data_IF_682887634143
#
_entry.id   IF_682887634143
#
_cell.length_a   1.000
_cell.length_b   1.000
_cell.length_c   1.000
_cell.angle_alpha   90.00
_cell.angle_beta   90.00
_cell.angle_gamma   90.00
#
_symmetry.space_group_name_H-M   'P 1'
#
loop_
_entity.id
_entity.type
_entity.pdbx_description
1 polymer ?
#
# COMPACT_ATOMS: atom_id res chain seq x y z
N UNK A 1 -9.07 9.89 4.53
CA UNK A 1 -8.07 9.24 5.38
C UNK A 1 -8.20 7.52 4.90
N UNK A 2 -9.65 7.00 6.38
CA UNK A 2 -9.89 5.70 5.81
C UNK A 2 -9.99 5.08 5.05
N UNK A 3 -10.88 5.90 4.32
CA UNK A 3 -11.12 5.49 2.58
C UNK A 3 -10.33 5.21 1.85
N UNK A 4 -9.23 5.82 1.78
CA UNK A 4 -7.91 5.89 0.86
C UNK A 4 -7.43 4.60 1.13
N UNK A 5 -6.86 4.47 2.39
CA UNK A 5 -6.22 3.37 2.89
C UNK A 5 -7.36 1.91 2.45
N UNK A 6 -8.10 1.90 2.63
CA UNK A 6 -8.92 0.81 2.64
C UNK A 6 -8.85 0.39 1.17
N UNK A 7 -9.36 1.35 0.53
CA UNK A 7 -9.21 1.42 -0.86
C UNK A 7 -8.10 0.71 -1.79
N UNK A 8 -6.68 1.28 -1.03
CA UNK A 8 -5.23 0.98 -1.55
C UNK A 8 -5.10 -0.11 -1.07
N UNK A 9 -5.30 -0.60 -0.04
CA UNK A 9 -5.13 -1.85 1.08
C UNK A 9 -5.79 -3.05 -0.10
N UNK A 10 -7.36 -3.22 -0.41
CA UNK A 10 -7.95 -3.75 -1.11
C UNK A 10 -7.32 -3.95 -2.95
N UNK A 11 -6.81 -2.76 -3.48
CA UNK A 11 -6.08 -3.16 -4.67
C UNK A 11 -5.07 -3.85 -4.33
N UNK A 12 -3.86 -3.43 -3.18
CA UNK A 12 -3.00 -4.21 -2.94
C UNK A 12 -3.44 -5.98 -2.99
N UNK A 13 -4.20 -6.41 -2.49
CA UNK A 13 -4.52 -7.61 -2.15
C UNK A 13 -5.17 -8.47 -3.50
N UNK A 14 -5.68 -7.68 -3.92
CA UNK A 14 -6.31 -7.89 -5.44
C UNK A 14 -5.43 -8.58 -6.47
N UNK A 15 -4.16 -7.74 -6.46
CA UNK A 15 -2.80 -7.50 -7.40
C UNK A 15 -2.00 -8.78 -7.11
N UNK A 16 -1.65 -9.10 -5.55
CA UNK A 16 -1.44 -10.01 -4.78
C UNK A 16 -1.91 -11.42 -5.32
N UNK A 17 -3.49 -11.87 -4.56
CA UNK A 17 -4.47 -12.59 -5.92
C UNK A 17 -4.28 -12.93 -6.73
N UNK A 18 -3.79 -12.41 -7.84
CA UNK A 18 -3.89 -12.23 -9.35
C UNK A 18 -2.80 -12.61 -9.74
N UNK A 19 -1.39 -12.25 -9.33
CA UNK A 19 -0.40 -12.47 -9.09
C UNK A 19 0.11 -14.03 -8.81
N UNK A 20 -0.52 -14.65 -7.53
CA UNK A 20 -0.32 -15.86 -7.24
C UNK A 20 -1.26 -16.79 -7.75
N UNK A 21 -2.12 -16.49 -8.71
CA UNK A 21 -3.40 -17.00 -9.16
C UNK A 21 -2.54 -17.39 -10.77
N UNK A 22 -1.80 -16.63 -11.13
CA UNK A 22 -0.67 -16.58 -12.33
C UNK A 22 0.39 -17.60 -12.20
N UNK A 23 0.69 -17.37 -10.98
CA UNK A 23 2.28 -18.67 -10.79
C UNK A 23 1.82 -19.57 -10.10
N UNK A 24 0.69 -20.02 -9.28
CA UNK A 24 -0.12 -21.25 -9.59
C UNK A 24 -0.13 -21.43 -10.72
N UNK A 25 -0.95 -20.86 -11.88
CA UNK A 25 -1.12 -21.80 -13.13
C UNK A 25 0.37 -21.80 -13.66
N UNK A 26 1.13 -21.01 -13.91
CA UNK A 26 2.26 -21.23 -13.98
C UNK A 26 3.28 -22.69 -13.85
N UNK A 27 3.26 -23.02 -12.66
CA UNK A 27 4.08 -23.83 -11.60
C UNK A 27 2.92 -25.30 -12.00
N UNK A 28 1.74 -25.26 -11.79
CA UNK A 28 0.54 -26.71 -11.99
C UNK A 28 0.96 -27.28 -13.38
N UNK A 29 1.41 -25.80 -14.73
CA UNK A 29 1.19 -26.41 -15.96
C UNK A 29 2.52 -26.93 -16.25
N UNK A 30 4.00 -26.58 -15.71
CA UNK A 30 5.11 -27.18 -15.66
C UNK A 30 5.27 -28.47 -14.90
N UNK A 31 4.91 -28.58 -13.91
CA UNK A 31 4.44 -30.07 -12.62
C UNK A 31 3.72 -30.82 -13.68
N UNK A 32 2.81 -30.27 -14.61
CA UNK A 32 2.29 -31.43 -15.43
C UNK A 32 3.01 -31.99 -16.20
N UNK A 33 3.95 -31.25 -16.90
CA UNK A 33 4.57 -31.50 -17.98
C UNK A 33 5.53 -32.48 -17.32
N UNK A 34 6.39 -32.15 -16.25
CA UNK A 34 7.17 -32.36 -15.68
C UNK A 34 6.91 -34.61 -15.07
N UNK A 35 5.76 -34.35 -14.71
CA UNK A 35 5.04 -35.79 -14.53
C UNK A 35 5.44 -36.65 -15.75
N UNK A 36 4.77 -35.96 -16.80
CA UNK A 36 4.56 -36.76 -18.15
C UNK A 36 5.52 -36.99 -18.40
N UNK A 37 6.80 -36.21 -18.41
CA UNK A 37 8.46 -36.58 -18.88
C UNK A 37 9.00 -37.64 -17.50
N UNK A 38 8.78 -37.93 -16.32
CA UNK A 38 8.95 -38.38 -15.65
C UNK A 38 8.63 -40.18 -16.23
N UNK A 39 7.05 -39.83 -16.49
CA UNK A 39 6.24 -41.19 -16.99
C UNK A 39 6.80 -42.15 -18.31
N UNK A 40 7.54 -41.22 -19.17
CA UNK A 40 8.26 -41.46 -20.54
C UNK A 40 9.31 -42.28 -19.85
N UNK A 41 10.17 -41.66 -18.84
CA UNK A 41 11.65 -41.99 -18.46
C UNK A 41 11.61 -42.85 -18.00
N UNK A 42 10.39 -43.29 -17.16
CA UNK A 42 9.89 -44.73 -16.48
C UNK A 42 9.75 -46.02 -17.33
N UNK A 43 8.74 -45.46 -18.64
CA UNK A 43 8.98 -46.39 -19.35
C UNK A 43 9.95 -47.17 -20.04
N UNK A 44 10.88 -46.29 -20.62
CA UNK A 44 12.24 -46.19 -21.23
C UNK A 44 12.73 -47.40 -20.18
N UNK A 45 12.76 -47.13 -18.85
CA UNK A 45 13.91 -48.06 -17.96
C UNK A 45 13.09 -49.34 -17.63
N UNK A 46 12.13 -49.31 -18.10
CA UNK A 46 11.26 -50.52 -17.96
C UNK A 46 11.73 -51.43 -19.50
N UNK A 47 11.88 -50.82 -20.34
CA UNK A 47 12.48 -51.16 -21.62
C UNK A 47 13.96 -51.24 -21.71
N UNK A 48 15.06 -51.00 -20.97
CA UNK A 48 16.29 -51.19 -20.80
C UNK A 48 16.80 -49.81 -21.62
N UNK A 49 16.15 -48.79 -22.03
CA UNK A 49 16.47 -47.96 -22.37
C UNK A 49 17.01 -46.72 -22.18
N UNK A 50 16.43 -46.77 -20.60
CA UNK A 50 17.31 -45.44 -19.95
C UNK A 50 17.52 -46.23 -18.63
N UNK A 51 18.23 -45.17 -17.99
CA UNK A 51 19.34 -45.34 -16.08
C UNK A 51 18.10 -45.08 -15.24
N UNK A 52 18.00 -45.90 -14.26
CA UNK A 52 17.36 -45.53 -13.03
C UNK A 52 17.58 -44.25 -12.45
N UNK A 53 18.95 -43.87 -12.92
CA UNK A 53 19.40 -42.48 -12.61
C UNK A 53 18.29 -41.22 -13.38
N UNK A 54 18.46 -41.32 -14.24
CA UNK A 54 17.38 -40.48 -15.12
C UNK A 54 15.95 -40.72 -14.97
N UNK A 55 15.56 -41.91 -14.28
CA UNK A 55 13.79 -41.81 -13.30
C UNK A 55 14.21 -40.49 -12.18
N UNK A 56 15.03 -41.56 -11.67
CA UNK A 56 15.10 -40.39 -10.15
C UNK A 56 15.38 -39.16 -10.12
N UNK A 57 16.04 -38.54 -11.20
CA UNK A 57 16.33 -37.34 -11.58
C UNK A 57 14.99 -36.36 -12.03
N UNK A 58 14.00 -37.32 -13.29
CA UNK A 58 13.28 -36.95 -13.71
C UNK A 58 11.53 -36.66 -12.57
N UNK A 59 11.54 -37.63 -11.51
CA UNK A 59 10.64 -37.46 -10.55
C UNK A 59 11.10 -36.69 -9.77
N UNK A 60 12.44 -36.90 -9.31
CA UNK A 60 12.79 -35.35 -8.40
C UNK A 60 12.51 -33.86 -8.63
N UNK A 61 12.45 -34.10 -10.12
CA UNK A 61 12.30 -32.81 -10.86
C UNK A 61 10.97 -31.97 -11.01
N UNK A 62 10.14 -33.38 -11.09
CA UNK A 62 8.14 -33.45 -11.07
C UNK A 62 7.93 -32.78 -9.35
N UNK A 63 8.33 -33.53 -8.63
CA UNK A 63 7.76 -33.99 -7.08
C UNK A 63 8.69 -32.15 -6.23
N UNK A 64 9.64 -31.60 -6.83
CA UNK A 64 10.53 -30.30 -6.51
C UNK A 64 9.44 -29.12 -7.09
N UNK A 65 8.79 -29.45 -8.32
CA UNK A 65 7.91 -28.35 -8.36
C UNK A 65 6.20 -28.55 -7.94
N UNK A 66 6.02 -30.03 -7.84
CA UNK A 66 4.81 -29.98 -6.95
C UNK A 66 4.69 -29.94 -5.57
N UNK A 67 6.15 -29.24 -4.91
CA UNK A 67 6.25 -29.11 -3.34
C UNK A 67 5.98 -27.57 -3.60
N UNK A 68 6.23 -27.02 -4.83
CA UNK A 68 6.35 -25.51 -4.68
C UNK A 68 4.24 -25.11 -4.76
N UNK A 69 3.34 -25.86 -5.09
CA UNK A 69 2.21 -25.64 -5.49
C UNK A 69 1.40 -25.15 -3.84
N UNK A 70 1.23 -25.82 -2.91
CA UNK A 70 1.03 -25.70 -1.50
C UNK A 70 1.43 -24.50 -1.21
N UNK A 71 2.42 -24.01 -1.13
CA UNK A 71 2.96 -22.44 -0.82
C UNK A 71 1.67 -21.17 -1.37
N UNK A 72 1.67 -21.45 -3.19
CA UNK A 72 0.80 -20.85 -4.01
C UNK A 72 -0.40 -21.14 -3.23
N UNK A 73 -0.86 -21.86 -2.89
CA UNK A 73 -2.56 -22.10 -2.88
C UNK A 73 -2.36 -21.42 -1.14
N UNK A 74 -1.98 -21.93 -0.30
CA UNK A 74 -2.08 -20.85 0.73
C UNK A 74 -1.92 -19.16 0.99
N UNK A 75 -1.03 -18.61 0.00
CA UNK A 75 -1.17 -17.60 -0.62
C UNK A 75 -2.34 -17.56 -0.97
N UNK A 76 -3.20 -17.80 -1.90
CA UNK A 76 -4.24 -17.39 -2.18
C UNK A 76 -5.48 -17.62 -0.86
N UNK A 77 -5.75 -18.54 -0.54
CA UNK A 77 -6.74 -18.87 0.64
C UNK A 77 -6.35 -17.62 1.29
N UNK A 78 -5.22 -17.67 2.38
CA UNK A 78 -5.31 -16.33 2.58
C UNK A 78 -5.29 -14.98 2.68
N UNK A 79 -5.19 -14.25 1.35
CA UNK A 79 -5.27 -13.16 0.25
C UNK A 79 -6.86 -13.26 0.16
N UNK A 80 -7.53 -14.18 -0.15
CA UNK A 80 -9.11 -14.37 -0.33
C UNK A 80 -9.34 -14.06 1.10
N UNK A 81 -9.17 -14.49 2.00
CA UNK A 81 -10.08 -14.18 3.54
C UNK A 81 -9.91 -12.67 4.03
N UNK A 82 -8.70 -12.43 3.55
CA UNK A 82 -7.63 -10.81 3.86
C UNK A 82 -9.16 -9.79 3.04
N UNK A 83 -9.20 -9.83 1.99
CA UNK A 83 -10.14 -9.66 1.02
C UNK A 83 -11.37 -9.38 1.42
N UNK A 84 -11.88 -10.85 1.57
CA UNK A 84 -13.64 -11.10 2.41
C UNK A 84 -13.27 -9.80 3.64
N UNK A 85 -12.44 -9.63 4.33
CA UNK A 85 -12.52 -9.12 5.98
C UNK A 85 -12.26 -7.05 5.55
N UNK A 86 -11.41 -7.27 4.15
CA UNK A 86 -11.74 -5.60 3.96
C UNK A 86 -13.04 -5.36 3.59
N UNK A 87 -13.54 -5.83 2.83
CA UNK A 87 -15.13 -5.54 1.75
C UNK A 87 -16.28 -6.10 2.63
N UNK A 88 -16.06 -6.28 4.38
CA UNK A 88 -17.37 -6.45 4.81
C UNK A 88 -17.92 -7.53 4.92
N UNK A 89 -17.53 -8.80 4.26
CA UNK A 89 -17.70 -9.94 3.97
C UNK A 89 -17.30 -10.97 5.14
N UNK A 90 -17.79 -12.60 5.15
CA UNK A 90 -17.85 -13.64 5.95
C UNK A 90 -16.24 -14.30 5.61
N UNK A 91 -14.93 -14.58 5.98
CA UNK A 91 -14.28 -14.64 5.92
C UNK A 91 -13.74 -15.64 5.12
N UNK A 92 -14.71 -16.59 4.74
CA UNK A 92 -15.24 -18.01 3.85
C UNK A 92 -15.53 -17.80 2.60
N UNK A 93 -15.90 -16.47 2.77
CA UNK A 93 -16.51 -16.37 1.28
C UNK A 93 -15.58 -15.96 -0.05
N UNK A 94 -15.55 -16.80 -0.91
CA UNK A 94 -14.75 -16.66 -2.32
C UNK A 94 -15.38 -15.31 -2.51
N UNK A 95 -14.46 -14.35 -2.60
CA UNK A 95 -15.18 -12.78 -3.47
C UNK A 95 -14.33 -12.36 -4.40
N UNK A 96 -13.34 -13.38 -4.46
CA UNK A 96 -13.24 -13.05 -6.21
C UNK A 96 -12.86 -14.56 -7.17
N UNK A 97 -13.62 -14.79 -8.09
CA UNK A 97 -13.59 -15.79 -9.03
C UNK A 97 -12.19 -16.29 -9.53
N UNK A 98 -12.15 -17.93 -9.43
CA UNK A 98 -10.92 -18.40 -9.74
C UNK A 98 -11.25 -18.61 -11.49
N UNK A 99 -12.17 -18.16 -12.04
CA UNK A 99 -12.17 -18.35 -13.70
C UNK A 99 -12.18 -17.34 -14.10
N UNK A 100 -11.11 -17.00 -15.31
CA UNK A 100 -11.60 -15.38 -16.11
C UNK A 100 -10.25 -14.86 -16.43
N UNK A 101 -9.60 -15.35 -18.01
CA UNK A 101 -8.09 -14.62 -17.67
C UNK A 101 -8.49 -12.89 -17.52
N UNK A 102 -7.50 -12.78 -16.54
CA UNK A 102 -6.93 -11.60 -16.24
C UNK A 102 -5.89 -11.40 -16.89
N UNK A 103 -5.70 -9.88 -17.23
CA UNK A 103 -4.88 -8.90 -18.14
C UNK A 103 -4.05 -7.72 -17.16
N UNK A 104 -3.09 -7.95 -16.86
CA UNK A 104 -2.47 -7.32 -16.40
C UNK A 104 -2.49 -5.56 -16.56
N UNK A 105 -2.82 -4.37 -15.73
CA UNK A 105 -3.40 -3.08 -16.13
C UNK A 105 -2.46 -2.58 -17.40
N UNK A 106 -2.02 -1.70 -17.70
CA UNK A 106 -1.49 -0.94 -18.91
C UNK A 106 -1.09 -0.02 -17.85
N UNK A 107 0.36 0.58 -17.92
CA UNK A 107 0.90 1.54 -17.52
C UNK A 107 0.42 2.60 -17.55
N UNK A 108 -0.63 3.62 -16.63
CA UNK A 108 -0.74 5.10 -17.22
C UNK A 108 0.62 6.35 -17.09
N UNK A 109 0.82 7.11 -17.94
CA UNK A 109 1.95 8.22 -17.88
C UNK A 109 1.18 9.16 -16.76
N UNK A 110 2.30 9.71 -15.97
CA UNK A 110 2.43 10.83 -14.95
C UNK A 110 3.38 12.13 -15.93
N UNK A 111 2.34 13.20 -15.38
CA UNK A 111 2.45 14.40 -16.05
C UNK A 111 3.34 15.26 -14.80
N UNK A 112 4.74 15.70 -15.37
CA UNK A 112 5.31 16.61 -14.23
C UNK A 112 4.57 17.65 -13.57
N UNK A 113 5.25 17.94 -12.37
CA UNK A 113 4.67 19.17 -11.43
C UNK A 113 3.25 18.63 -10.98
N UNK A 114 3.02 17.52 -11.22
CA UNK A 114 1.54 16.87 -10.72
C UNK A 114 1.72 16.72 -9.12
N UNK A 115 2.96 15.80 -9.03
CA UNK A 115 2.51 15.45 -7.81
C UNK A 115 2.70 16.65 -6.43
N UNK A 116 3.23 17.43 -6.49
CA UNK A 116 3.26 19.11 -5.41
C UNK A 116 1.80 19.45 -4.92
N UNK A 117 0.95 19.35 -6.23
CA UNK A 117 -0.55 19.75 -6.00
C UNK A 117 -1.25 18.52 -5.52
N UNK A 118 -0.69 17.55 -5.75
CA UNK A 118 -1.81 16.25 -5.36
C UNK A 118 -1.02 15.93 -3.61
N UNK A 119 -0.03 16.25 -3.20
CA UNK A 119 0.47 16.14 -1.95
C UNK A 119 -0.89 16.73 -0.98
N UNK A 120 -0.82 17.85 -1.33
CA UNK A 120 -1.85 18.69 -0.60
C UNK A 120 -3.13 18.18 -0.45
N UNK A 121 -3.90 17.20 -0.87
CA UNK A 121 -5.02 16.41 -1.10
C UNK A 121 -4.91 15.07 -0.10
N UNK A 122 -3.72 15.10 0.42
CA UNK A 122 -3.57 13.80 1.38
C UNK A 122 -3.73 14.20 2.82
N UNK A 123 -4.89 13.23 2.79
CA UNK A 123 -5.79 13.03 4.22
C UNK A 123 -4.88 13.51 5.20
N UNK A 124 -3.39 12.21 5.37
CA UNK A 124 -2.68 12.55 6.42
C UNK A 124 -1.74 13.63 6.38
N UNK A 125 -1.22 14.39 5.57
CA UNK A 125 -1.20 15.82 5.73
C UNK A 125 -2.05 17.01 6.19
N UNK A 126 -2.97 16.85 5.73
CA UNK A 126 -4.12 17.47 6.45
C UNK A 126 -4.37 18.02 7.56
N UNK A 127 -4.53 16.31 7.97
CA UNK A 127 -4.60 16.35 9.76
C UNK A 127 -3.41 16.48 10.48
N UNK A 128 -2.42 16.60 9.84
CA UNK A 128 -0.90 17.06 10.79
C UNK A 128 -0.84 18.59 11.01
N UNK A 129 -0.85 19.36 9.58
CA UNK A 129 -1.33 21.08 9.54
C UNK A 129 -2.30 21.24 10.68
N UNK A 130 -3.45 20.56 10.70
CA UNK A 130 -4.62 20.76 11.56
C UNK A 130 -3.88 21.09 13.16
N UNK A 131 -3.29 19.58 13.60
CA UNK A 131 -2.55 19.27 15.00
C UNK A 131 -1.65 20.64 15.05
N UNK A 132 -0.69 21.14 14.17
CA UNK A 132 0.26 21.84 14.24
C UNK A 132 -0.60 23.60 14.66
N UNK A 133 -1.65 23.74 14.26
CA UNK A 133 -2.88 24.67 14.57
C UNK A 133 -3.47 24.49 15.60
N UNK A 134 -3.51 23.61 15.88
CA UNK A 134 -4.39 23.17 17.69
C UNK A 134 -3.00 23.44 18.23
N UNK A 135 -2.06 23.10 18.70
CA UNK A 135 -1.22 23.03 19.04
C UNK A 135 -0.23 24.41 19.57
N UNK A 136 -0.39 25.23 18.50
CA UNK A 136 -0.20 26.54 18.17
C UNK A 136 -1.64 27.57 18.87
N UNK A 137 -2.29 27.22 19.11
CA UNK A 137 -3.17 27.80 19.76
C UNK A 137 -3.53 27.48 21.45
N UNK A 138 -3.23 26.45 21.56
CA UNK A 138 -2.73 25.57 23.25
C UNK A 138 -1.79 26.60 23.92
N UNK A 139 -0.99 27.03 22.61
CA UNK A 139 0.56 27.09 23.21
C UNK A 139 0.12 29.29 23.57
N UNK A 140 -0.99 29.59 22.60
CA UNK A 140 -1.13 31.07 23.24
C UNK A 140 -2.27 30.81 24.37
N UNK A 141 -3.09 29.81 24.27
CA UNK A 141 -3.66 29.55 25.18
C UNK A 141 -2.34 29.64 26.93
N UNK A 142 -1.59 28.77 26.69
CA UNK A 142 -0.86 28.75 27.84
C UNK A 142 -0.30 29.97 28.47
N UNK A 143 -0.27 30.87 27.02
CA UNK A 143 0.82 32.65 27.61
C UNK A 143 -0.35 33.17 27.51
N UNK A 144 -1.75 32.95 27.69
CA UNK A 144 -2.94 33.60 28.08
C UNK A 144 -2.97 33.81 29.62
N UNK A 145 -2.48 32.58 30.25
CA UNK A 145 -2.18 32.51 31.57
C UNK A 145 -1.82 33.37 32.32
N UNK A 146 -1.07 34.32 31.87
CA UNK A 146 0.23 35.55 32.45
C UNK A 146 -1.47 36.97 32.84
N UNK A 147 -2.59 36.19 31.74
CA UNK A 147 -3.18 38.01 31.72
C UNK A 147 -3.92 37.78 33.37
N UNK A 148 -4.64 38.56 33.83
CA UNK A 148 -6.02 38.53 34.72
C UNK A 148 -7.22 37.57 34.45
N UNK A 149 -7.78 37.13 34.84
CA UNK A 149 -8.49 36.24 34.94
C UNK A 149 -10.08 36.82 35.43
N UNK A 150 -10.91 37.22 34.38
CA UNK A 150 -12.41 38.32 34.61
C UNK A 150 -13.23 37.22 34.85
N UNK A 151 -14.05 36.95 35.98
CA UNK A 151 -15.57 36.26 36.24
C UNK A 151 -16.50 36.88 36.13
N UNK A 152 -17.30 37.24 35.25
CA UNK A 152 -18.81 37.57 36.20
C UNK A 152 -19.69 36.78 36.31
N UNK A 153 -20.31 36.60 37.15
CA UNK A 153 -21.51 36.11 38.07
C UNK A 153 -22.51 36.32 38.15
N UNK A 154 -23.76 36.57 37.67
CA UNK A 154 -24.99 37.06 37.48
C UNK A 154 -25.65 35.73 38.22
N UNK A 155 -26.20 36.35 39.12
CA UNK A 155 -27.68 35.14 39.81
C UNK A 155 -29.11 36.06 39.93
N UNK A 156 -30.16 35.37 39.18
CA UNK A 156 -31.22 35.91 39.51
C UNK A 156 -32.37 34.69 39.71
N UNK A 157 -33.01 35.25 41.09
CA UNK A 157 -34.10 34.11 41.50
C UNK A 157 -35.55 34.53 42.80
N UNK A 158 -36.12 34.11 42.73
CA UNK A 158 -36.95 33.57 43.92
C UNK A 158 -36.64 32.64 45.10
N UNK A 159 -36.88 33.35 46.26
CA UNK A 159 -36.50 32.76 47.30
C UNK A 159 -37.85 32.42 48.13
N UNK A 160 -38.60 31.66 48.70
CA UNK A 160 -39.83 31.25 49.14
C UNK A 160 -38.91 31.33 50.91
N UNK A 161 -39.31 32.09 51.44
CA UNK A 161 -39.03 32.90 52.73
C UNK A 161 -40.76 31.70 53.93
N UNK A 162 -39.62 31.14 54.33
CA UNK A 162 -40.30 30.63 55.77
C UNK A 162 -39.66 31.35 56.68
N UNK A 163 -40.85 31.46 57.85
CA UNK A 163 -40.63 32.37 59.12
C UNK A 163 -41.75 31.31 59.71
N UNK A 164 -40.85 31.09 61.05
CA UNK A 164 -41.51 30.18 62.02
C UNK A 164 -43.19 29.48 61.84
N UNK A 165 -42.79 28.41 60.32
CA UNK A 165 -43.78 27.67 60.00
C UNK A 165 -44.93 28.58 59.24
N UNK A 166 -44.47 30.09 58.84
CA UNK A 166 -45.55 30.08 57.87
C UNK A 166 -44.86 30.65 56.53
N UNK A 167 -45.55 30.40 55.36
CA UNK A 167 -45.15 30.51 53.92
C UNK A 167 -45.33 31.93 53.99
N UNK A 168 -44.30 32.77 53.82
CA UNK A 168 -44.62 34.23 53.10
C UNK A 168 -44.33 34.23 51.68
N UNK A 169 -44.60 35.09 51.46
CA UNK A 169 -44.57 35.60 49.55
C UNK A 169 -43.18 35.48 49.40
N UNK A 170 -43.25 34.86 47.93
CA UNK A 170 -41.85 34.85 47.76
C UNK A 170 -41.08 36.68 46.90
N UNK A 171 -39.36 36.17 47.50
CA UNK A 171 -39.15 37.33 47.02
C UNK A 171 -38.26 37.17 46.18
N UNK A 172 -37.69 38.49 45.33
CA UNK A 172 -37.24 38.18 44.38
C UNK A 172 -35.75 38.44 44.78
N UNK A 173 -34.63 38.21 44.11
CA UNK A 173 -33.65 38.74 44.18
C UNK A 173 -32.12 38.58 43.00
N UNK A 174 -31.86 39.69 42.76
CA UNK A 174 -30.94 39.41 41.80
C UNK A 174 -29.42 39.68 42.77
N UNK A 175 -28.30 39.11 41.91
CA UNK A 175 -26.71 39.57 42.23
C UNK A 175 -25.95 39.41 41.48
N UNK A 176 -25.25 40.70 40.68
CA UNK A 176 -24.32 40.65 39.86
C UNK A 176 -23.19 40.72 40.65
N UNK A 177 -22.09 40.44 39.81
CA UNK A 177 -20.84 40.09 41.04
C UNK A 177 -19.57 39.97 39.90
N UNK A 178 -18.61 40.88 39.80
CA UNK A 178 -16.94 40.98 38.86
C UNK A 178 -16.11 40.16 39.84
N UNK A 179 -15.30 39.35 39.52
CA UNK A 179 -13.91 39.34 40.12
C UNK A 179 -12.63 39.22 39.11
N UNK A 180 -12.15 39.77 39.49
CA UNK A 180 -10.53 39.43 38.75
C UNK A 180 -9.50 38.85 39.58
N UNK A 181 -8.97 37.68 38.61
CA UNK A 181 -7.58 37.14 39.61
C UNK A 181 -6.25 37.17 38.34
N UNK A 182 -5.32 37.92 39.06
CA UNK A 182 -4.22 37.55 38.14
C UNK A 182 -2.83 37.01 39.35
N UNK A 183 -2.09 35.90 38.64
CA UNK A 183 -1.18 35.92 39.30
C UNK A 183 0.29 36.70 39.34
N UNK A 184 0.11 37.00 41.29
CA UNK A 184 1.45 38.12 41.28
C UNK A 184 2.82 36.70 41.54
N UNK A 185 3.13 35.61 42.22
CA UNK A 185 3.87 34.83 42.33
C UNK A 185 3.31 33.20 42.29
N UNK A 186 4.09 33.04 41.03
CA UNK A 186 3.55 31.15 40.78
C UNK A 186 4.92 30.21 41.04
N UNK A 187 6.06 30.66 41.51
CA UNK A 187 7.30 29.83 41.43
C UNK A 187 7.68 29.61 39.93
N UNK A 188 7.08 30.06 38.88
CA UNK A 188 7.93 29.79 37.84
C UNK A 188 6.58 28.91 37.11
N UNK A 189 5.49 27.88 37.85
CA UNK A 189 4.66 27.20 37.03
C UNK A 189 4.09 27.56 35.78
N UNK A 190 3.79 29.12 35.62
CA UNK A 190 3.31 29.55 34.10
C UNK A 190 4.58 29.51 33.41
N UNK A 191 5.31 29.75 33.79
CA UNK A 191 6.64 29.60 32.44
C UNK A 191 7.19 27.74 31.89
N UNK A 192 6.75 27.32 33.17
CA UNK A 192 7.10 26.17 32.49
C UNK A 192 5.90 25.43 31.81
N UNK A 193 4.87 26.10 32.39
CA UNK A 193 3.57 25.32 31.20
C UNK A 193 3.67 26.08 30.36
N UNK A 194 3.89 27.21 29.58
CA UNK A 194 4.59 27.81 28.44
C UNK A 194 5.27 27.11 28.04
N UNK A 195 6.88 26.74 28.62
CA UNK A 195 7.57 26.21 28.06
C UNK A 195 7.38 24.62 27.25
N UNK A 196 6.69 24.04 28.46
CA UNK A 196 6.50 22.43 27.45
C UNK A 196 5.31 22.78 26.80
N UNK A 197 4.03 23.46 26.55
CA UNK A 197 3.61 23.97 25.54
C UNK A 197 3.70 23.82 24.49
N UNK A 198 4.84 25.23 23.82
CA UNK A 198 5.46 25.55 23.04
C UNK A 198 6.17 24.14 22.68
N UNK A 199 6.91 23.83 23.63
CA UNK A 199 7.93 22.28 23.06
C UNK A 199 7.14 21.67 22.30
N UNK A 200 5.54 20.87 22.56
CA UNK A 200 4.77 20.59 22.11
C UNK A 200 4.55 21.10 20.42
N UNK A 201 4.07 22.36 20.48
CA UNK A 201 4.01 23.13 19.38
C UNK A 201 5.53 22.63 18.24
N UNK A 202 6.42 22.77 18.78
CA UNK A 202 7.22 22.55 17.94
C UNK A 202 7.26 21.13 17.59
N UNK A 203 6.71 20.60 18.37
CA UNK A 203 7.16 19.00 18.40
C UNK A 203 5.99 18.87 17.10
N UNK A 204 5.12 19.37 17.08
CA UNK A 204 3.78 19.13 16.29
C UNK A 204 4.12 19.38 14.71
N UNK A 205 5.00 20.86 14.65
CA UNK A 205 5.77 20.82 13.56
C UNK A 205 6.94 20.21 12.46
N UNK A 206 7.91 19.58 13.75
CA UNK A 206 8.40 18.59 13.59
C UNK A 206 7.90 17.12 13.06
N UNK A 207 6.68 17.28 13.49
CA UNK A 207 5.92 15.93 12.70
C UNK A 207 5.74 16.13 11.35
N UNK A 208 4.72 17.28 11.64
CA UNK A 208 4.47 17.80 10.04
C UNK A 208 5.62 17.83 8.43
N UNK A 209 6.44 18.27 9.41
CA UNK A 209 7.52 18.09 7.88
C UNK A 209 8.13 16.98 7.89
N UNK A 210 8.42 16.28 8.72
CA UNK A 210 8.80 14.72 8.65
C UNK A 210 7.34 14.02 7.93
N UNK A 211 6.22 14.43 7.93
CA UNK A 211 5.40 14.01 7.41
C UNK A 211 5.09 14.05 5.53
N UNK A 212 5.42 15.38 5.41
CA UNK A 212 5.80 16.18 3.66
C UNK A 212 7.30 14.81 3.84
N UNK A 213 8.28 14.72 3.91
CA UNK A 213 9.07 14.26 3.61
C UNK A 213 9.14 13.00 2.91
N UNK A 214 8.44 12.52 4.23
CA UNK A 214 8.07 10.65 3.70
C UNK A 214 7.03 10.63 2.57
N UNK A 215 6.00 11.89 2.87
CA UNK A 215 5.25 11.73 1.31
C UNK A 215 5.86 12.00 0.38
N UNK A 216 6.52 13.30 0.03
CA UNK A 216 8.02 12.94 -1.03
C UNK A 216 8.20 11.53 -1.23
N UNK A 217 9.40 11.07 -0.25
CA UNK A 217 9.85 10.22 -0.40
C UNK A 217 8.78 8.62 -1.20
N UNK A 218 7.94 8.54 -0.79
CA UNK A 218 6.61 7.73 -1.40
C UNK A 218 6.63 7.91 -3.10
N UNK A 219 6.59 9.05 -3.22
CA UNK A 219 6.35 9.01 -5.07
C UNK A 219 7.10 9.03 -5.25
N UNK A 220 8.76 9.25 -5.21
CA UNK A 220 9.73 9.47 -5.83
C UNK A 220 10.12 7.47 -5.26
N UNK A 221 10.31 6.78 -4.70
CA UNK A 221 10.21 5.59 -4.49
C UNK A 221 8.99 4.80 -5.70
N UNK A 222 8.01 5.04 -5.78
CA UNK A 222 6.97 4.50 -6.26
C UNK A 222 7.05 4.37 -7.72
N UNK A 223 7.52 6.04 -8.38
CA UNK A 223 7.89 6.40 -9.67
C UNK A 223 9.44 5.70 -10.03
N UNK A 224 10.24 5.56 -9.31
CA UNK A 224 11.39 4.92 -9.76
C UNK A 224 11.09 3.53 -9.65
N UNK A 225 10.55 2.57 -9.14
CA UNK A 225 10.17 1.32 -8.86
C UNK A 225 9.55 1.06 -10.33
N UNK A 226 8.53 2.00 -10.44
CA UNK A 226 7.57 1.82 -11.66
C UNK A 226 8.06 2.13 -13.00
N UNK A 227 9.11 2.93 -13.09
CA UNK A 227 10.29 2.77 -14.15
C UNK A 227 11.07 1.24 -14.58
N UNK A 228 11.95 1.22 -13.24
CA UNK A 228 12.56 0.07 -13.30
C UNK A 228 12.11 -1.15 -13.90
N UNK A 229 10.98 -1.48 -12.90
CA UNK A 229 9.99 -2.50 -13.58
C UNK A 229 9.76 -2.82 -14.73
N UNK A 230 8.98 -1.72 -15.51
CA UNK A 230 8.65 -1.55 -16.89
C UNK A 230 9.75 -2.11 -17.68
N UNK A 231 11.10 -1.49 -17.22
CA UNK A 231 12.25 -1.94 -18.32
C UNK A 231 12.39 -3.36 -17.75
N UNK A 232 12.49 -3.89 -16.94
CA UNK A 232 12.53 -5.16 -16.59
C UNK A 232 11.78 -6.41 -17.13
N UNK A 233 10.36 -5.40 -16.95
CA UNK A 233 9.17 -6.63 -17.97
C UNK A 233 9.37 -6.59 -19.32
N UNK A 234 9.99 -5.39 -19.98
CA UNK A 234 10.23 -4.99 -21.52
C UNK A 234 11.36 -6.17 -21.41
N UNK A 235 12.53 -6.42 -21.19
CA UNK A 235 13.27 -7.29 -21.37
C UNK A 235 12.83 -8.80 -20.90
N UNK A 236 12.15 -9.15 -19.93
CA UNK A 236 11.75 -10.46 -19.33
C UNK A 236 10.45 -10.99 -20.24
N UNK A 237 9.81 -10.12 -20.78
CA UNK A 237 9.13 -10.60 -22.22
C UNK A 237 9.59 -11.24 -23.24
N UNK A 238 10.95 -9.98 -23.86
CA UNK A 238 11.87 -10.68 -24.69
C UNK A 238 12.47 -12.48 -24.13
N UNK A 239 13.10 -12.40 -23.22
CA UNK A 239 13.67 -13.32 -22.49
C UNK A 239 12.62 -14.83 -22.17
N UNK A 240 11.40 -15.18 -21.88
CA UNK A 240 10.45 -15.43 -22.27
C UNK A 240 10.38 -16.22 -23.30
N UNK A 241 10.02 -15.09 -24.52
CA UNK A 241 9.31 -15.62 -25.76
C UNK A 241 10.77 -16.36 -26.36
N UNK A 242 12.06 -15.99 -25.96
CA UNK A 242 13.59 -16.66 -26.63
C UNK A 242 13.61 -18.10 -25.97
N UNK A 243 13.16 -18.53 -24.40
CA UNK A 243 13.24 -19.52 -23.60
C UNK A 243 12.14 -20.38 -24.14
N UNK A 244 11.01 -19.92 -24.59
CA UNK A 244 10.14 -21.11 -25.06
C UNK A 244 10.45 -21.35 -26.24
N UNK A 245 10.91 -20.83 -27.29
CA UNK A 245 10.95 -21.24 -28.91
C UNK A 245 12.58 -22.16 -28.30
N UNK A 246 13.39 -21.80 -27.37
CA UNK A 246 14.28 -22.87 -27.05
C UNK A 246 13.83 -24.09 -26.79
N UNK A 247 13.01 -24.13 -26.01
CA UNK A 247 12.33 -25.13 -25.40
C UNK A 247 11.38 -26.27 -26.36
N UNK A 248 10.84 -25.67 -27.33
CA UNK A 248 10.82 -26.19 -28.15
C UNK A 248 11.52 -26.85 -29.19
N UNK A 249 12.65 -26.50 -29.22
CA UNK A 249 13.89 -27.19 -30.14
C UNK A 249 14.43 -28.05 -29.00
N UNK A 250 14.86 -27.81 -27.65
CA UNK A 250 15.00 -29.00 -26.92
C UNK A 250 14.25 -30.05 -26.86
N UNK A 251 13.01 -29.96 -27.04
CA UNK A 251 12.09 -30.71 -27.13
C UNK A 251 12.57 -31.90 -28.61
N UNK A 252 12.38 -31.20 -29.24
CA UNK A 252 12.54 -31.90 -30.82
C UNK A 252 13.66 -32.51 -30.81
N UNK A 253 15.34 -31.85 -30.28
CA UNK A 253 16.67 -32.42 -30.56
C UNK A 253 16.50 -33.93 -29.56
N UNK A 254 15.69 -33.64 -28.26
CA UNK A 254 15.40 -34.50 -27.13
C UNK A 254 14.95 -35.86 -27.57
N UNK A 255 13.67 -35.72 -28.60
CA UNK A 255 12.91 -36.95 -28.98
C UNK A 255 13.78 -37.47 -30.00
N UNK A 256 14.89 -36.96 -30.41
CA UNK A 256 15.49 -37.29 -31.86
C UNK A 256 16.74 -37.96 -31.59
N UNK A 257 17.16 -37.80 -29.72
CA UNK A 257 18.10 -38.26 -29.52
C UNK A 257 19.40 -37.80 -29.65
N UNK A 258 19.39 -36.27 -30.15
CA UNK A 258 20.52 -35.33 -30.33
C UNK A 258 21.04 -34.65 -28.95
N UNK A 259 19.89 -34.57 -27.81
CA UNK A 259 21.05 -33.74 -26.45
C UNK A 259 19.77 -35.22 -25.73
N UNK A 260 20.78 -34.82 -24.66
CA UNK A 260 20.27 -35.49 -23.00
C UNK A 260 19.65 -35.38 -22.19
N UNK A 261 18.49 -35.92 -21.56
CA UNK A 261 17.35 -35.10 -20.85
C UNK A 261 17.98 -34.20 -19.94
N UNK A 262 19.01 -34.10 -19.40
CA UNK A 262 19.65 -33.31 -18.70
C UNK A 262 19.77 -31.46 -19.13
N UNK A 263 20.26 -31.70 -20.53
CA UNK A 263 19.69 -30.57 -21.55
C UNK A 263 18.04 -30.00 -21.17
N UNK A 264 17.30 -30.70 -21.54
CA UNK A 264 15.82 -30.38 -22.05
C UNK A 264 14.94 -29.87 -20.01
N UNK A 265 15.69 -30.97 -19.33
CA UNK A 265 15.64 -30.31 -17.95
C UNK A 265 15.78 -28.69 -17.33
N UNK A 266 17.19 -28.44 -17.97
CA UNK A 266 17.66 -27.22 -17.57
C UNK A 266 16.85 -26.34 -18.33
N UNK A 267 16.68 -26.19 -19.71
CA UNK A 267 15.77 -25.55 -20.04
C UNK A 267 14.94 -25.25 -19.76
N UNK A 268 13.88 -26.45 -19.75
CA UNK A 268 12.44 -26.27 -18.70
C UNK A 268 12.64 -25.65 -17.44
N UNK A 269 13.55 -25.68 -16.50
CA UNK A 269 13.66 -24.65 -15.52
C UNK A 269 14.24 -22.96 -15.74
N UNK A 270 14.58 -23.27 -16.90
CA UNK A 270 15.10 -21.59 -16.88
C UNK A 270 13.78 -20.95 -17.62
N UNK A 271 13.10 -21.42 -18.71
CA UNK A 271 11.58 -21.42 -18.94
C UNK A 271 10.95 -20.89 -17.71
N UNK A 272 10.83 -21.72 -16.37
CA UNK A 272 9.99 -21.59 -15.27
C UNK A 272 10.25 -20.12 -14.69
N UNK A 273 12.13 -19.87 -14.33
CA UNK A 273 12.48 -19.02 -13.53
C UNK A 273 11.83 -17.71 -14.47
N UNK A 274 12.52 -17.79 -15.99
CA UNK A 274 11.90 -16.14 -16.40
C UNK A 274 10.48 -16.50 -16.60
N UNK A 275 9.27 -17.21 -16.33
CA UNK A 275 7.85 -16.82 -16.72
C UNK A 275 7.52 -16.33 -14.84
N UNK A 276 8.09 -17.18 -13.95
CA UNK A 276 7.90 -16.69 -12.73
C UNK A 276 8.16 -15.24 -12.33
N UNK A 277 9.01 -14.78 -12.64
CA UNK A 277 10.36 -13.34 -12.62
C UNK A 277 9.34 -12.46 -13.74
N UNK A 278 8.62 -12.35 -14.55
CA UNK A 278 8.48 -11.85 -15.61
C UNK A 278 6.77 -11.69 -14.72
N UNK A 279 6.07 -12.77 -14.37
CA UNK A 279 4.68 -12.45 -13.60
C UNK A 279 5.38 -11.76 -11.98
N UNK A 280 6.23 -11.51 -11.13
CA UNK A 280 6.67 -11.11 -10.18
C UNK A 280 7.03 -9.35 -10.87
N UNK A 281 7.41 -9.27 -11.93
CA UNK A 281 7.83 -7.64 -12.38
C UNK A 281 6.39 -7.29 -12.45
N UNK A 282 5.04 -7.50 -13.20
CA UNK A 282 4.09 -7.46 -13.16
C UNK A 282 3.17 -6.94 -12.12
N UNK A 283 3.58 -7.69 -11.35
CA UNK A 283 2.81 -7.47 -9.46
C UNK A 283 3.78 -6.68 -8.91
N UNK A 284 5.14 -6.39 -9.10
CA UNK A 284 5.53 -5.35 -8.62
C UNK A 284 5.39 -3.70 -9.45
N UNK A 285 5.21 -3.97 -10.55
CA UNK A 285 4.49 -2.59 -11.17
C UNK A 285 3.23 -2.13 -10.61
N UNK A 286 2.37 -3.29 -10.90
CA UNK A 286 0.72 -2.70 -10.20
C UNK A 286 1.02 -2.34 -8.65
N UNK A 287 1.64 -3.04 -7.84
CA UNK A 287 1.67 -2.83 -6.81
C UNK A 287 2.34 -1.37 -6.45
N UNK A 288 3.36 -1.10 -7.26
CA UNK A 288 3.85 0.39 -7.12
C UNK A 288 2.71 1.45 -7.52
N UNK A 289 2.08 0.80 -9.18
CA UNK A 289 0.79 1.89 -9.28
C UNK A 289 0.05 2.07 -8.36
N UNK A 290 -0.53 0.79 -7.16
CA UNK A 290 -1.27 1.15 -6.13
C UNK A 290 -0.95 2.13 -4.70
N UNK A 291 0.02 2.01 -4.52
CA UNK A 291 0.95 2.85 -3.64
C UNK A 291 1.62 4.38 -4.32
N UNK A 292 1.50 4.50 -5.51
CA UNK A 292 1.70 5.95 -6.00
C UNK A 292 0.17 6.69 -5.73
N UNK A 293 -1.00 5.62 -6.03
CA UNK A 293 -2.46 6.02 -6.03
C UNK A 293 -2.40 6.78 -4.18
N UNK A 294 -2.15 5.75 -3.64
CA UNK A 294 -2.23 5.81 -1.97
C UNK A 294 -1.37 7.49 -1.85
N UNK A 295 -0.44 7.28 -2.11
CA UNK A 295 0.91 9.07 -2.23
C UNK A 295 0.36 9.72 -2.63
N UNK A 296 -0.25 9.72 -3.91
CA UNK A 296 -0.72 11.02 -4.60
C UNK A 296 -2.36 11.22 -3.51
N UNK A 297 -2.56 10.63 -3.03
CA UNK A 297 -3.99 11.06 -2.25
C UNK A 297 -5.54 10.88 -2.79
N UNK A 298 -4.92 9.73 -3.63
CA UNK A 298 -6.76 9.09 -4.45
C UNK A 298 -6.82 9.40 -5.60
N UNK A 299 -6.30 10.04 -6.23
CA UNK A 299 -6.43 10.66 -7.57
C UNK A 299 -5.21 10.81 -8.79
N UNK A 300 -4.98 9.97 -9.80
CA UNK A 300 -4.72 10.44 -11.15
C UNK A 300 -5.63 10.95 -12.06
N UNK A 301 -6.12 12.05 -12.53
CA UNK A 301 -6.38 12.83 -13.35
C UNK A 301 -6.21 12.10 -14.82
N UNK A 302 -7.13 11.48 -15.54
CA UNK A 302 -6.75 11.32 -16.69
C UNK A 302 -5.90 11.82 -17.51
N UNK A 303 -4.65 11.50 -18.16
CA UNK A 303 -3.97 12.05 -19.53
C UNK A 303 -5.24 11.93 -20.51
N UNK A 304 -6.06 13.04 -20.76
CA UNK A 304 -6.04 13.43 -21.70
C UNK A 304 -5.03 13.52 -22.89
N UNK A 305 -5.18 12.77 -23.96
CA UNK A 305 -4.59 12.56 -24.98
C UNK A 305 -3.89 14.35 -25.93
N UNK A 306 -4.42 15.33 -25.14
CA UNK A 306 -4.37 16.63 -25.84
C UNK A 306 -3.54 17.36 -24.99
N UNK A 307 -2.57 17.06 -24.17
CA UNK A 307 -1.34 17.53 -23.85
C UNK A 307 -0.46 17.80 -24.66
N UNK A 308 -0.69 18.39 -25.92
CA UNK A 308 0.34 18.30 -27.32
C UNK A 308 0.69 20.25 -27.05
N UNK A 309 1.67 20.45 -26.99
CA UNK A 309 2.41 21.63 -27.00
C UNK A 309 1.73 22.65 -25.84
N UNK A 310 2.88 22.89 -25.04
CA UNK A 310 3.48 24.43 -24.47
C UNK A 310 4.73 24.65 -24.89
N UNK A 311 4.71 25.62 -26.20
CA UNK A 311 6.46 25.97 -26.68
C UNK A 311 6.89 26.27 -25.24
N UNK A 312 8.26 25.73 -25.43
CA UNK A 312 9.56 26.71 -24.68
C UNK A 312 10.18 28.04 -25.35
N UNK A 313 9.33 28.76 -24.58
CA UNK A 313 9.09 30.19 -24.58
C UNK A 313 11.01 30.90 -23.91
N UNK A 314 11.74 30.61 -25.11
CA UNK A 314 13.69 30.90 -24.95
C UNK A 314 13.18 32.44 -24.39
N UNK A 315 13.39 33.32 -23.40
CA UNK A 315 13.69 34.16 -22.94
C UNK A 315 15.75 34.65 -23.04
N UNK A 316 15.55 35.37 -24.29
CA UNK A 316 17.22 35.53 -24.65
C UNK A 316 17.59 36.95 -23.68
N UNK A 317 18.87 37.02 -23.08
CA UNK A 317 19.18 37.72 -22.31
C UNK A 317 19.31 39.39 -23.07
N UNK A 318 18.63 40.26 -22.91
CA UNK A 318 19.60 41.78 -23.05
C UNK A 318 19.86 42.58 -21.83
#
# INVERSE_FOLDING_TARGET
GARLLVASEVGRQYFVLRGAQEQLRIVESLASAQRQTADRVASRVREGQASAFDLDRARAEADGLEAQIPPLRTLLGTTQTKLAVLLGRNPSAAVVGVEGAFTWPATRGIVPGQPGELLKRRPDLIAAEARVAAEGLRSAEARAQWWPKLFLNALVGRQDLRLNALDLAPVRFSNVALAFAAPVFNAGRIEAGVQAQSARADEALLAWQKSVLVAVQEVEDSLLVRQEQNARSAALVQTVEHRRRSLQRAESLQREGQIDLLVLLDVQRSVLASELALSDSRLQQALADVQLYKALGGGLPAVTADATSIPLAARTPK
#
